data_IF_431679296310
#
_entry.id   IF_431679296310
#
_cell.length_a   1.000
_cell.length_b   1.000
_cell.length_c   1.000
_cell.angle_alpha   90.00
_cell.angle_beta   90.00
_cell.angle_gamma   90.00
#
_symmetry.space_group_name_H-M   'P 1'
#
loop_
_entity.id
_entity.type
_entity.pdbx_description
1 polymer ?
#
# COMPACT_ATOMS: atom_id res chain seq x y z
N UNK A 1 21.56 28.14 -43.09
CA UNK A 1 21.32 26.50 -42.14
C UNK A 1 20.19 26.04 -43.53
N UNK A 2 20.62 24.55 -43.91
CA UNK A 2 19.95 24.32 -45.10
C UNK A 2 18.90 23.79 -45.14
N UNK A 3 17.97 23.89 -46.48
CA UNK A 3 16.49 23.19 -46.38
C UNK A 3 16.39 21.47 -45.84
N UNK A 4 16.48 21.39 -44.85
CA UNK A 4 16.84 19.97 -44.51
C UNK A 4 15.18 19.44 -43.95
N UNK A 5 14.32 19.36 -45.24
CA UNK A 5 12.83 18.79 -45.37
C UNK A 5 13.49 16.84 -45.47
N UNK A 6 12.83 16.47 -44.30
CA UNK A 6 13.05 14.85 -44.51
C UNK A 6 12.00 14.82 -45.33
N UNK A 7 12.14 13.39 -46.00
CA UNK A 7 10.95 12.38 -46.50
C UNK A 7 10.45 11.52 -45.46
N UNK A 8 8.93 11.36 -45.23
CA UNK A 8 8.60 10.41 -44.90
C UNK A 8 9.44 9.36 -44.49
N UNK A 9 9.77 8.55 -45.23
CA UNK A 9 10.85 7.20 -44.94
C UNK A 9 11.65 7.57 -43.99
N UNK A 10 12.54 8.44 -44.27
CA UNK A 10 14.03 9.47 -43.23
C UNK A 10 13.27 9.36 -42.31
N UNK A 11 12.15 10.44 -41.92
CA UNK A 11 11.39 10.87 -40.76
C UNK A 11 10.86 9.60 -39.93
N UNK A 12 10.11 8.43 -40.66
CA UNK A 12 9.54 7.31 -40.01
C UNK A 12 11.18 6.57 -39.30
N UNK A 13 11.96 6.51 -40.13
CA UNK A 13 13.66 6.09 -39.30
C UNK A 13 14.49 6.77 -38.36
N UNK A 14 14.00 7.70 -38.63
CA UNK A 14 14.74 8.71 -36.98
C UNK A 14 13.71 9.16 -36.45
N UNK A 15 13.06 9.33 -36.34
CA UNK A 15 11.94 9.12 -35.31
C UNK A 15 10.92 7.71 -34.50
N UNK A 16 11.64 6.52 -35.22
CA UNK A 16 11.37 5.06 -34.75
C UNK A 16 9.73 4.90 -34.66
N UNK A 17 8.98 5.62 -36.02
CA UNK A 17 7.93 5.14 -35.86
C UNK A 17 7.96 4.29 -37.39
N UNK A 18 6.62 3.19 -37.80
CA UNK A 18 6.87 2.82 -39.14
C UNK A 18 5.79 4.52 -39.96
N UNK A 19 6.19 4.01 -41.58
CA UNK A 19 5.93 4.98 -42.91
C UNK A 19 4.32 4.94 -42.52
N UNK A 20 3.71 3.88 -41.72
CA UNK A 20 2.53 3.78 -42.43
C UNK A 20 1.50 4.58 -41.14
N UNK A 21 2.32 4.66 -39.84
CA UNK A 21 1.91 5.11 -38.74
C UNK A 21 1.90 6.88 -38.69
N UNK A 22 3.11 7.20 -39.47
CA UNK A 22 2.82 8.47 -40.07
C UNK A 22 1.98 9.15 -40.62
N UNK A 23 1.54 8.39 -41.59
CA UNK A 23 0.17 8.40 -42.69
C UNK A 23 -0.98 8.26 -41.84
N UNK A 24 -1.01 7.49 -40.78
CA UNK A 24 -2.45 7.61 -40.26
C UNK A 24 -2.08 8.58 -39.28
N UNK A 25 -1.23 8.89 -38.79
CA UNK A 25 -1.28 10.60 -38.03
C UNK A 25 -1.21 11.90 -38.52
N UNK A 26 -0.76 11.68 -39.42
CA UNK A 26 -1.44 12.77 -40.62
C UNK A 26 -3.06 12.64 -40.87
N UNK A 27 -3.49 11.59 -41.23
CA UNK A 27 -4.95 11.86 -41.39
C UNK A 27 -5.51 12.16 -40.18
N UNK A 28 -5.67 11.44 -39.38
CA UNK A 28 -6.08 11.70 -37.52
C UNK A 28 -5.89 12.82 -37.28
N UNK A 29 -4.97 13.88 -37.73
CA UNK A 29 -4.66 15.41 -37.37
C UNK A 29 -3.87 15.59 -36.23
N UNK A 30 -3.04 14.26 -35.83
CA UNK A 30 -2.36 14.45 -34.72
C UNK A 30 -0.85 15.27 -35.05
N UNK A 31 -0.53 14.90 -36.40
CA UNK A 31 0.87 15.34 -37.13
C UNK A 31 0.76 15.62 -38.29
N UNK A 32 0.60 16.62 -38.69
CA UNK A 32 0.42 17.10 -40.06
C UNK A 32 2.09 17.12 -40.69
N UNK A 33 2.26 16.86 -41.71
CA UNK A 33 3.56 17.02 -42.40
C UNK A 33 3.68 18.47 -42.81
N UNK A 34 4.80 19.26 -42.61
CA UNK A 34 5.17 20.38 -43.17
C UNK A 34 4.57 20.97 -44.52
N UNK A 35 4.84 20.09 -45.52
CA UNK A 35 4.15 19.67 -46.79
C UNK A 35 3.93 18.64 -47.36
N UNK A 36 3.40 18.67 -48.46
CA UNK A 36 2.37 17.62 -49.10
C UNK A 36 2.55 18.42 -50.96
N UNK A 37 3.42 16.77 -51.14
CA UNK A 37 3.43 17.11 -52.67
C UNK A 37 2.09 17.25 -53.45
N UNK A 38 1.96 18.53 -54.19
CA UNK A 38 0.29 17.97 -54.90
C UNK A 38 0.32 16.96 -55.49
N UNK A 39 1.05 16.59 -56.31
CA UNK A 39 0.80 15.59 -57.34
C UNK A 39 1.38 14.13 -57.22
N UNK A 40 2.22 14.29 -56.47
CA UNK A 40 2.54 13.13 -56.14
C UNK A 40 1.81 12.69 -54.45
N UNK A 41 1.15 13.60 -53.59
CA UNK A 41 0.99 13.00 -52.06
C UNK A 41 2.05 13.32 -51.21
N UNK A 42 3.26 13.35 -51.90
CA UNK A 42 4.45 12.77 -51.09
C UNK A 42 4.43 13.75 -49.88
N UNK A 43 4.97 13.20 -48.46
CA UNK A 43 4.84 14.17 -47.34
C UNK A 43 6.35 14.30 -46.99
N UNK A 44 7.05 14.90 -46.74
CA UNK A 44 8.05 15.87 -46.44
C UNK A 44 8.00 17.02 -44.74
N UNK A 45 8.41 16.49 -43.63
CA UNK A 45 8.90 17.08 -42.20
C UNK A 45 9.66 17.37 -42.13
N UNK A 46 9.44 19.20 -41.55
CA UNK A 46 10.35 19.46 -41.26
C UNK A 46 11.20 19.68 -39.85
N UNK A 47 12.47 20.17 -39.77
CA UNK A 47 13.16 19.73 -38.90
C UNK A 47 13.09 19.29 -37.59
N UNK A 48 12.13 20.79 -36.69
CA UNK A 48 11.25 20.66 -35.96
C UNK A 48 10.32 19.86 -35.33
N UNK A 49 10.09 19.34 -36.44
CA UNK A 49 9.01 18.24 -36.10
C UNK A 49 9.55 16.54 -35.84
N UNK A 50 11.11 16.71 -36.10
CA UNK A 50 11.62 15.24 -35.03
C UNK A 50 11.28 14.99 -33.88
N UNK A 51 11.14 16.25 -33.18
CA UNK A 51 11.19 16.16 -31.47
C UNK A 51 9.67 15.78 -31.53
N UNK A 52 8.55 16.54 -32.24
CA UNK A 52 7.05 15.67 -31.92
C UNK A 52 7.28 14.78 -32.22
N UNK A 53 7.52 14.05 -33.44
CA UNK A 53 7.92 12.64 -33.55
C UNK A 53 8.25 11.77 -32.56
N UNK A 54 9.11 11.94 -32.13
CA UNK A 54 10.03 11.51 -30.75
C UNK A 54 8.79 11.02 -29.86
N UNK A 55 8.10 12.45 -29.17
CA UNK A 55 7.51 12.42 -28.30
C UNK A 55 6.15 11.87 -28.44
N UNK A 56 5.35 11.74 -29.98
CA UNK A 56 4.66 10.71 -30.35
C UNK A 56 4.72 9.52 -30.01
N UNK A 57 5.95 9.29 -30.09
CA UNK A 57 6.49 6.84 -30.56
C UNK A 57 6.60 7.64 -28.93
N UNK A 58 7.06 8.05 -27.76
CA UNK A 58 7.31 7.84 -26.70
C UNK A 58 5.79 7.62 -25.91
N UNK A 59 4.59 9.01 -26.37
CA UNK A 59 3.55 8.71 -25.50
C UNK A 59 2.80 7.69 -26.03
N UNK A 60 2.64 7.26 -27.22
CA UNK A 60 2.34 6.17 -28.18
C UNK A 60 2.46 4.61 -27.05
N UNK A 61 3.75 4.85 -26.95
CA UNK A 61 4.62 3.78 -26.07
C UNK A 61 3.74 2.82 -24.78
N UNK A 62 3.82 4.67 -24.48
CA UNK A 62 3.27 4.49 -22.77
C UNK A 62 1.78 4.21 -22.58
N UNK A 63 0.97 3.85 -23.81
CA UNK A 63 -0.23 3.69 -23.69
C UNK A 63 -0.96 5.16 -24.40
N UNK A 64 -0.67 6.19 -24.44
CA UNK A 64 -1.62 7.38 -24.16
C UNK A 64 -2.97 7.26 -24.88
N UNK A 65 -3.84 7.45 -24.64
CA UNK A 65 -5.24 7.79 -26.04
C UNK A 65 -4.65 8.69 -26.95
N UNK A 66 -5.14 8.74 -28.45
CA UNK A 66 -4.60 9.48 -29.54
C UNK A 66 -5.39 10.94 -29.12
N UNK A 67 -6.62 11.00 -28.27
CA UNK A 67 -7.23 12.48 -28.24
C UNK A 67 -5.99 12.82 -27.24
N UNK A 68 -5.60 12.59 -26.18
CA UNK A 68 -4.57 13.32 -25.52
C UNK A 68 -2.81 13.54 -25.86
N UNK A 69 -3.06 12.68 -27.14
CA UNK A 69 -1.42 12.65 -27.36
C UNK A 69 -1.70 14.22 -28.50
N UNK A 70 -2.56 14.18 -29.35
CA UNK A 70 -2.81 15.27 -30.08
C UNK A 70 -2.86 16.57 -29.23
N UNK A 71 -3.87 17.25 -27.46
CA UNK A 71 -3.28 18.00 -26.63
C UNK A 71 -2.17 18.05 -26.48
N UNK A 72 -1.46 17.00 -26.21
CA UNK A 72 0.06 17.23 -25.45
C UNK A 72 1.00 18.04 -26.51
N UNK A 73 0.68 17.31 -28.11
CA UNK A 73 1.99 17.54 -28.78
C UNK A 73 1.57 19.27 -29.63
N UNK A 74 0.09 19.74 -28.98
CA UNK A 74 -0.50 20.85 -29.32
C UNK A 74 0.12 21.74 -28.48
N UNK A 75 -0.21 21.27 -27.11
CA UNK A 75 0.56 22.25 -25.95
C UNK A 75 1.96 22.69 -26.18
N UNK A 76 2.78 21.47 -26.70
CA UNK A 76 4.35 21.28 -26.71
C UNK A 76 4.73 21.58 -27.65
N UNK A 77 3.89 22.14 -28.63
CA UNK A 77 4.17 23.57 -29.80
C UNK A 77 3.83 24.88 -29.54
N UNK A 78 3.05 24.96 -28.78
CA UNK A 78 2.13 26.31 -28.02
C UNK A 78 3.00 26.65 -26.94
N UNK A 79 4.25 26.17 -26.55
CA UNK A 79 5.19 26.48 -25.61
C UNK A 79 4.09 26.60 -23.68
N UNK A 80 2.68 25.70 -24.04
CA UNK A 80 2.09 25.29 -22.74
C UNK A 80 2.56 24.83 -21.96
N UNK A 81 3.33 24.53 -21.11
CA UNK A 81 4.14 23.36 -19.87
C UNK A 81 2.78 22.75 -19.41
N UNK A 82 1.94 23.83 -18.71
CA UNK A 82 1.20 23.42 -17.42
C UNK A 82 0.62 22.31 -18.15
N UNK A 83 -0.36 22.58 -19.06
CA UNK A 83 -0.99 21.56 -19.86
C UNK A 83 -0.89 20.39 -20.34
N UNK A 84 0.59 20.21 -20.63
CA UNK A 84 1.24 19.34 -20.80
C UNK A 84 1.38 18.68 -20.00
N UNK A 85 1.96 18.93 -18.86
CA UNK A 85 2.32 18.22 -17.31
C UNK A 85 0.93 17.83 -16.35
N UNK A 86 0.13 18.33 -16.50
CA UNK A 86 -1.38 18.43 -16.55
C UNK A 86 -2.40 17.06 -16.85
N UNK A 87 -1.97 16.74 -18.30
CA UNK A 87 -2.13 15.64 -19.13
C UNK A 87 -1.23 14.30 -18.64
N UNK A 88 0.15 14.80 -18.40
CA UNK A 88 0.71 13.93 -18.39
C UNK A 88 0.74 12.83 -16.90
N UNK A 89 0.39 13.90 -15.97
CA UNK A 89 -0.49 13.45 -14.59
C UNK A 89 -1.07 12.50 -14.22
N UNK A 90 -2.14 13.31 -15.18
CA UNK A 90 -3.52 12.28 -15.13
C UNK A 90 -3.35 10.84 -15.72
N UNK A 91 -2.91 11.24 -17.10
CA UNK A 91 -1.91 9.45 -17.50
C UNK A 91 -1.52 8.37 -16.68
N UNK A 92 -0.24 9.29 -16.17
CA UNK A 92 -0.12 8.51 -14.70
C UNK A 92 -0.80 7.85 -14.00
N UNK A 93 -1.65 8.65 -13.55
CA UNK A 93 -2.84 7.94 -12.56
C UNK A 93 -3.47 7.18 -12.87
N UNK A 94 -4.32 7.13 -14.73
CA UNK A 94 -4.84 6.20 -15.03
C UNK A 94 -4.10 4.95 -14.99
N UNK A 95 -2.67 5.13 -15.42
CA UNK A 95 -1.95 3.57 -15.64
C UNK A 95 -1.96 3.31 -13.95
N UNK A 96 -1.52 3.70 -13.00
CA UNK A 96 -1.30 3.75 -11.62
C UNK A 96 -2.56 2.66 -11.45
N UNK A 97 -4.25 3.44 -11.77
CA UNK A 97 -5.20 2.63 -11.33
C UNK A 97 -5.02 1.22 -11.83
N UNK A 98 -5.07 1.45 -13.26
CA UNK A 98 -5.41 0.18 -14.25
C UNK A 98 -4.43 -1.27 -13.76
N UNK A 99 -2.67 -0.78 -13.47
CA UNK A 99 -2.31 -1.57 -12.72
C UNK A 99 -3.16 -2.03 -11.81
N UNK A 100 -3.25 -1.75 -10.06
CA UNK A 100 -3.80 -1.81 -9.40
C UNK A 100 -5.12 -2.79 -9.58
N UNK A 101 -6.13 -2.21 -10.39
CA UNK A 101 -7.28 -3.10 -10.37
C UNK A 101 -6.91 -3.90 -11.02
N UNK A 102 -5.61 -4.76 -12.21
CA UNK A 102 -5.04 -5.88 -13.02
C UNK A 102 -4.72 -6.74 -11.91
N UNK A 103 -3.76 -5.88 -11.05
CA UNK A 103 -3.33 -6.70 -9.46
C UNK A 103 -4.69 -7.20 -9.02
N UNK A 104 -5.32 -6.34 -8.56
CA UNK A 104 -6.71 -7.08 -7.62
C UNK A 104 -6.99 -8.49 -8.83
N UNK A 105 -7.64 -8.03 -10.00
CA UNK A 105 -8.12 -9.17 -10.74
C UNK A 105 -7.24 -10.64 -10.36
N UNK A 106 -6.04 -10.40 -10.83
CA UNK A 106 -4.70 -11.72 -10.68
C UNK A 106 -4.63 -12.04 -9.56
N UNK A 107 -5.01 -11.54 -8.48
CA UNK A 107 -4.95 -12.21 -7.20
C UNK A 107 -6.17 -12.43 -6.41
N UNK A 108 -7.20 -12.23 -7.26
CA UNK A 108 -8.78 -12.83 -7.12
C UNK A 108 -8.91 -14.26 -7.57
N UNK A 109 -8.41 -14.13 -9.14
CA UNK A 109 -8.19 -15.33 -9.93
C UNK A 109 -7.19 -16.15 -9.21
N UNK A 110 -6.11 -15.76 -8.86
CA UNK A 110 -5.22 -17.09 -7.81
C UNK A 110 -6.12 -17.90 -6.29
N UNK A 111 -6.99 -16.64 -6.37
CA UNK A 111 -8.09 -17.65 -4.76
C UNK A 111 -8.97 -18.22 -5.38
N UNK A 112 -9.20 -17.92 -6.82
CA UNK A 112 -10.21 -19.60 -7.67
C UNK A 112 -9.41 -20.31 -7.67
N UNK A 113 -8.30 -20.48 -8.35
CA UNK A 113 -7.11 -21.59 -8.58
C UNK A 113 -6.85 -22.16 -7.26
N UNK A 114 -6.53 -21.66 -6.23
CA UNK A 114 -6.06 -22.08 -5.34
C UNK A 114 -7.22 -22.72 -4.37
N UNK A 115 -8.62 -21.96 -4.21
CA UNK A 115 -9.71 -22.96 -3.72
C UNK A 115 -10.15 -23.92 -5.26
N UNK A 116 -9.67 -24.32 -5.97
CA UNK A 116 -10.01 -25.33 -6.66
C UNK A 116 -9.27 -26.07 -6.90
N UNK A 117 -7.42 -25.61 -6.85
CA UNK A 117 -6.47 -26.98 -6.30
C UNK A 117 -6.66 -27.29 -4.66
N UNK A 118 -6.72 -26.67 -3.96
CA UNK A 118 -6.90 -26.73 -2.60
C UNK A 118 -8.56 -26.92 -2.23
N UNK A 119 -9.00 -27.56 -3.15
CA UNK A 119 -10.63 -27.54 -2.59
C UNK A 119 -10.78 -28.07 -1.03
N UNK A 120 -11.44 -26.78 -0.40
CA UNK A 120 -11.96 -26.82 0.89
C UNK A 120 -12.53 -27.98 0.99
N UNK A 121 -11.92 -29.29 2.17
CA UNK A 121 -12.55 -29.99 2.65
C UNK A 121 -13.64 -29.48 3.58
N UNK A 122 -14.65 -29.24 3.20
CA UNK A 122 -15.39 -29.33 4.10
C UNK A 122 -17.22 -30.65 3.89
N UNK A 123 -17.85 -31.30 4.99
CA UNK A 123 -17.71 -29.92 6.20
C UNK A 123 -17.32 -31.86 7.17
N UNK A 124 -16.14 -31.41 8.52
CA UNK A 124 -17.32 -31.69 9.73
C UNK A 124 -16.68 -30.22 10.69
N UNK A 125 -17.34 -30.52 11.02
CA UNK A 125 -17.87 -29.37 12.26
C UNK A 125 -16.81 -29.71 13.38
N UNK A 126 -15.16 -29.04 12.65
CA UNK A 126 -14.26 -29.72 13.89
C UNK A 126 -13.94 -28.12 14.66
N UNK A 127 -14.37 -28.00 15.98
CA UNK A 127 -14.60 -27.34 16.97
C UNK A 127 -13.03 -27.00 17.17
N UNK A 128 -12.54 -26.22 16.64
CA UNK A 128 -10.97 -25.80 17.01
C UNK A 128 -11.05 -25.15 17.79
N UNK A 129 -10.76 -25.81 19.25
CA UNK A 129 -10.59 -25.16 20.32
C UNK A 129 -9.07 -24.70 21.19
N UNK A 130 -8.36 -23.75 21.08
CA UNK A 130 -6.94 -23.61 22.10
C UNK A 130 -6.77 -22.88 23.10
N UNK A 131 -6.12 -23.02 24.10
CA UNK A 131 -5.74 -22.29 25.22
C UNK A 131 -4.91 -21.41 24.87
N UNK A 132 -4.70 -20.06 25.30
CA UNK A 132 -4.05 -19.31 25.31
C UNK A 132 -3.96 -18.72 26.60
N UNK A 133 -2.72 -18.33 27.24
CA UNK A 133 -2.11 -17.18 28.79
C UNK A 133 -3.18 -15.71 28.01
N UNK A 134 -4.33 -15.46 29.67
CA UNK A 134 -4.92 -14.09 29.04
C UNK A 134 -4.02 -13.09 29.04
N UNK A 135 -2.93 -12.74 29.47
CA UNK A 135 -2.46 -11.89 29.11
C UNK A 135 -1.58 -11.47 28.42
N UNK A 136 -1.18 -12.73 27.60
CA UNK A 136 -0.32 -12.69 26.12
C UNK A 136 -1.28 -12.22 25.02
N UNK A 137 -2.51 -13.27 25.01
CA UNK A 137 -3.81 -12.78 24.15
C UNK A 137 -4.06 -10.98 24.26
N UNK A 138 -3.97 -10.79 25.18
CA UNK A 138 -4.24 -9.06 25.79
C UNK A 138 -3.23 -8.54 25.10
N UNK A 139 -2.11 -8.55 25.19
CA UNK A 139 -1.41 -8.17 24.91
C UNK A 139 -1.20 -8.27 23.34
N UNK A 140 -1.17 -9.42 23.03
CA UNK A 140 -1.49 -9.24 21.34
C UNK A 140 -2.36 -8.40 21.09
N UNK A 141 -3.73 -8.83 21.19
CA UNK A 141 -4.90 -7.99 20.96
C UNK A 141 -4.83 -6.20 21.31
N UNK A 142 -4.27 -5.44 22.62
CA UNK A 142 -3.56 -4.41 22.62
C UNK A 142 -2.56 -3.74 21.22
N UNK A 143 -1.75 -4.98 20.93
CA UNK A 143 -1.40 -4.61 19.72
C UNK A 143 -1.39 -4.40 18.61
N UNK A 144 -2.51 -4.72 18.42
CA UNK A 144 -3.23 -4.93 16.28
C UNK A 144 -4.35 -4.45 16.55
N UNK A 145 -4.89 -4.25 17.29
CA UNK A 145 -6.62 -4.25 17.14
C UNK A 145 -6.72 -2.42 16.99
N UNK A 146 -5.89 -1.66 16.91
CA UNK A 146 -5.56 -0.33 16.42
C UNK A 146 -5.49 -0.01 14.81
N UNK A 147 -5.10 -1.08 14.64
CA UNK A 147 -4.92 -1.20 12.81
C UNK A 147 -5.91 -1.42 12.32
N UNK A 148 -6.92 -2.04 12.23
CA UNK A 148 -8.36 -2.48 11.99
C UNK A 148 -9.02 -1.33 11.24
N UNK A 149 -9.55 -1.69 9.87
CA UNK A 149 -10.14 -0.42 8.89
C UNK A 149 -11.73 0.01 9.44
N UNK A 150 -12.34 0.74 9.23
CA UNK A 150 -13.55 1.02 9.35
C UNK A 150 -14.22 1.60 8.08
N UNK A 151 -13.82 1.11 6.78
CA UNK A 151 -13.83 1.22 5.68
C UNK A 151 -15.39 0.35 5.26
N UNK A 152 -16.45 0.80 5.22
CA UNK A 152 -17.36 -0.29 5.06
C UNK A 152 -17.54 -0.42 3.34
N UNK A 153 -16.91 -0.30 2.84
CA UNK A 153 -16.78 -1.00 1.15
C UNK A 153 -15.52 -2.24 1.62
N UNK A 154 -14.69 -1.98 2.42
CA UNK A 154 -13.88 -3.12 2.85
C UNK A 154 -13.95 -4.09 3.79
N UNK A 155 -14.95 -4.56 4.42
CA UNK A 155 -15.71 -5.33 5.28
C UNK A 155 -14.52 -6.15 5.78
N UNK A 156 -13.72 -6.87 5.23
CA UNK A 156 -12.76 -7.80 5.91
C UNK A 156 -11.41 -7.39 6.23
N UNK A 157 -11.58 -6.04 6.56
CA UNK A 157 -10.73 -5.11 7.18
C UNK A 157 -11.09 -4.68 9.14
N UNK A 158 -12.74 -4.68 8.74
CA UNK A 158 -13.20 -3.83 10.14
C UNK A 158 -13.10 -5.43 10.88
N UNK A 159 -11.95 -5.88 10.80
CA UNK A 159 -11.69 -7.20 11.79
C UNK A 159 -10.21 -7.38 12.14
N UNK A 160 -9.78 -8.05 12.77
CA UNK A 160 -8.51 -8.98 13.09
C UNK A 160 -8.56 -10.19 12.90
N UNK A 161 -7.63 -10.78 12.43
CA UNK A 161 -7.31 -11.95 11.69
C UNK A 161 -6.86 -12.88 12.69
N UNK A 162 -7.41 -13.64 12.96
CA UNK A 162 -6.77 -14.97 13.78
C UNK A 162 -6.35 -15.77 12.92
N UNK A 163 -4.62 -16.35 12.99
CA UNK A 163 -4.06 -17.56 11.92
C UNK A 163 -3.60 -18.09 13.23
N UNK A 164 -4.55 -19.51 13.54
CA UNK A 164 -3.46 -20.30 14.31
C UNK A 164 -2.22 -21.56 13.56
N UNK A 165 -1.32 -21.46 13.57
CA UNK A 165 -0.25 -22.05 13.37
C UNK A 165 0.73 -22.54 13.85
N UNK A 166 0.71 -24.20 13.93
CA UNK A 166 0.97 -24.94 15.38
C UNK A 166 0.83 -24.74 17.09
N UNK A 167 1.73 -23.93 17.28
CA UNK A 167 1.82 -23.05 18.85
C UNK A 167 1.53 -22.08 18.78
N UNK A 168 1.47 -21.41 18.00
CA UNK A 168 1.33 -20.10 17.59
C UNK A 168 -0.09 -19.40 17.02
N UNK A 169 -0.55 -18.32 17.65
CA UNK A 169 -1.59 -17.43 17.23
C UNK A 169 -1.49 -16.28 16.72
N UNK A 170 -1.04 -15.71 15.69
CA UNK A 170 -0.86 -14.85 14.92
C UNK A 170 -2.05 -14.27 14.90
N UNK A 171 -1.93 -12.70 15.49
CA UNK A 171 -3.08 -11.85 15.51
C UNK A 171 -2.78 -10.68 14.43
N UNK A 172 -3.84 -10.44 13.55
CA UNK A 172 -2.93 -9.53 12.13
C UNK A 172 -4.17 -8.38 11.83
N UNK A 173 -3.77 -6.96 12.33
CA UNK A 173 -5.26 -6.08 11.43
C UNK A 173 -4.63 -5.17 10.47
N UNK A 174 -4.95 -4.68 9.54
CA UNK A 174 -4.97 -3.88 8.88
C UNK A 174 -6.17 -3.15 8.28
N UNK A 175 -5.76 -1.33 7.70
CA UNK A 175 -6.59 -0.56 7.49
C UNK A 175 -6.38 -0.17 6.02
N UNK A 176 -5.67 -1.25 5.05
CA UNK A 176 -4.87 -0.66 3.66
C UNK A 176 -3.26 0.45 4.03
N UNK A 177 -3.65 1.26 4.50
CA UNK A 177 -2.56 2.40 4.98
C UNK A 177 -1.50 2.32 6.34
N UNK A 178 -1.89 1.05 7.09
CA UNK A 178 -1.05 0.34 8.36
C UNK A 178 -1.67 -0.83 8.44
N UNK A 179 -0.52 -1.79 8.76
CA UNK A 179 -0.37 -3.33 9.81
C UNK A 179 -0.38 -3.57 10.77
N UNK A 180 -0.36 -4.31 11.53
CA UNK A 180 -0.05 -4.85 13.25
C UNK A 180 0.42 -6.22 13.16
N UNK A 181 0.89 -6.98 13.30
CA UNK A 181 1.52 -8.58 13.85
C UNK A 181 1.75 -8.52 14.91
N UNK A 182 0.86 -9.42 15.49
CA UNK A 182 1.33 -10.01 17.06
C UNK A 182 1.29 -11.32 17.20
N UNK A 183 1.81 -12.17 17.91
CA UNK A 183 1.59 -13.45 18.55
C UNK A 183 1.45 -13.70 19.67
N UNK A 184 0.58 -15.03 19.91
CA UNK A 184 0.21 -15.37 21.16
C UNK A 184 0.59 -16.90 21.01
N UNK A 185 1.59 -17.58 22.44
CA UNK A 185 1.40 -18.75 22.68
C UNK A 185 0.15 -19.83 22.79
N UNK A 186 -0.27 -21.21 22.25
CA UNK A 186 -1.10 -21.39 22.29
C UNK A 186 -0.59 -23.40 23.00
N UNK A 187 -2.07 -23.47 23.34
CA UNK A 187 -1.75 -24.72 23.58
C UNK A 187 -3.03 -25.69 23.50
N UNK A 188 -3.43 -27.15 23.24
CA UNK A 188 -4.23 -28.19 23.22
C UNK A 188 -5.15 -28.03 22.15
N UNK A 189 -4.59 -27.77 20.91
CA UNK A 189 -5.00 -27.42 19.38
C UNK A 189 -4.45 -28.81 19.31
N UNK A 190 -5.35 -29.64 18.34
CA UNK A 190 -5.37 -30.99 17.43
C UNK A 190 -5.46 -31.16 16.08
N UNK A 191 -5.25 -29.92 15.50
CA UNK A 191 -5.78 -29.83 14.03
C UNK A 191 -4.72 -29.04 13.01
N UNK A 192 -5.28 -28.98 11.58
CA UNK A 192 -4.29 -28.60 10.85
C UNK A 192 -4.69 -26.97 10.37
N UNK A 193 -3.94 -25.76 10.43
CA UNK A 193 -4.08 -24.12 11.18
C UNK A 193 -5.77 -23.85 10.20
N UNK A 194 -6.03 -22.94 11.17
CA UNK A 194 -7.62 -21.86 11.25
C UNK A 194 -7.45 -20.86 11.22
N UNK A 195 -7.69 -20.06 10.22
CA UNK A 195 -7.27 -18.95 10.09
C UNK A 195 -9.26 -18.50 10.03
N UNK A 196 -9.26 -17.50 10.97
CA UNK A 196 -10.96 -16.45 11.31
C UNK A 196 -10.51 -15.35 11.63
N UNK A 197 -11.36 -14.22 10.88
CA UNK A 197 -11.35 -12.89 10.86
C UNK A 197 -12.52 -12.34 12.00
N UNK A 198 -12.10 -11.93 13.21
CA UNK A 198 -12.40 -11.49 14.41
C UNK A 198 -12.99 -10.42 14.00
N UNK A 199 -14.38 -9.66 13.96
CA UNK A 199 -15.02 -8.50 14.23
C UNK A 199 -13.97 -7.30 15.17
N UNK A 200 -13.72 -6.14 14.96
CA UNK A 200 -13.59 -5.36 15.74
C UNK A 200 -14.13 -4.96 17.25
N UNK A 201 -15.63 -4.95 17.21
CA UNK A 201 -16.54 -4.88 18.48
C UNK A 201 -16.09 -6.10 19.22
N UNK A 202 -16.00 -7.38 18.13
CA UNK A 202 -16.00 -8.81 19.25
C UNK A 202 -14.61 -8.79 19.25
N UNK A 203 -13.26 -8.64 19.31
CA UNK A 203 -12.19 -8.10 19.49
C UNK A 203 -12.16 -7.51 20.82
N UNK A 204 -12.60 -5.98 20.76
CA UNK A 204 -12.72 -5.10 21.99
C UNK A 204 -13.34 -5.74 23.26
N UNK A 205 -14.38 -6.70 22.98
CA UNK A 205 -15.14 -7.75 24.21
C UNK A 205 -14.56 -8.57 24.63
N UNK A 206 -13.80 -8.95 23.62
CA UNK A 206 -12.14 -10.23 24.27
C UNK A 206 -11.34 -9.34 25.10
N UNK A 207 -10.79 -8.57 24.52
CA UNK A 207 -10.34 -7.27 25.60
C UNK A 207 -9.70 -7.62 26.61
N UNK A 208 -11.37 -6.72 26.84
CA UNK A 208 -11.78 -6.22 28.06
C UNK A 208 -12.41 -7.82 28.83
N UNK A 209 -12.43 -8.72 28.40
CA UNK A 209 -12.46 -10.55 29.02
C UNK A 209 -11.12 -10.54 29.81
N UNK A 210 -10.01 -10.47 29.14
CA UNK A 210 -8.98 -10.76 29.72
C UNK A 210 -8.20 -9.93 30.81
N UNK A 211 -8.46 -9.76 31.80
CA UNK A 211 -8.05 -9.00 33.01
C UNK A 211 -7.66 -9.99 33.89
N UNK A 212 -7.48 -11.18 34.22
CA UNK A 212 -6.57 -12.12 34.95
C UNK A 212 -5.39 -12.74 34.29
N UNK A 213 -4.53 -13.66 35.36
CA UNK A 213 -3.31 -13.77 34.70
C UNK A 213 -3.88 -15.73 34.58
N UNK A 214 -4.61 -16.35 34.56
CA UNK A 214 -4.94 -17.66 34.13
C UNK A 214 -5.17 -17.68 32.53
N UNK A 215 -5.92 -18.76 32.03
CA UNK A 215 -5.97 -19.36 30.15
C UNK A 215 -6.88 -19.12 29.51
N UNK A 216 -7.11 -18.36 28.90
CA UNK A 216 -8.51 -17.73 27.69
C UNK A 216 -8.70 -19.49 26.97
N UNK A 217 -9.36 -19.68 26.89
CA UNK A 217 -9.90 -20.63 25.69
C UNK A 217 -10.90 -19.72 24.64
N UNK A 218 -9.88 -20.06 23.42
CA UNK A 218 -10.52 -19.82 22.38
C UNK A 218 -10.94 -20.75 21.81
N UNK A 219 -12.60 -20.92 20.90
CA UNK A 219 -13.06 -21.36 20.64
C UNK A 219 -13.89 -21.15 18.88
N UNK A 220 -13.52 -21.79 17.98
CA UNK A 220 -14.04 -21.54 16.84
C UNK A 220 -15.09 -22.64 16.31
N UNK A 221 -15.98 -22.60 15.76
CA UNK A 221 -17.11 -23.56 15.57
C UNK A 221 -18.18 -22.68 14.57
N UNK A 222 -17.60 -23.74 13.05
CA UNK A 222 -18.23 -22.87 12.10
C UNK A 222 -17.77 -21.18 11.82
N UNK A 223 -18.86 -20.23 11.87
CA UNK A 223 -18.59 -19.30 11.79
C UNK A 223 -18.78 -18.15 13.37
N UNK A 224 -18.95 -19.25 14.05
CA UNK A 224 -19.22 -18.46 15.92
C UNK A 224 -17.87 -18.71 16.42
N UNK A 225 -17.40 -17.84 17.12
CA UNK A 225 -16.21 -17.09 17.60
C UNK A 225 -16.59 -17.15 18.95
N UNK A 226 -16.17 -17.96 19.83
CA UNK A 226 -15.57 -18.25 21.45
C UNK A 226 -14.54 -17.66 22.31
N UNK A 227 -14.77 -16.80 23.10
CA UNK A 227 -13.20 -16.48 23.77
C UNK A 227 -13.84 -16.47 25.75
N UNK A 228 -13.96 -17.61 26.60
CA UNK A 228 -13.96 -18.14 27.67
C UNK A 228 -12.96 -17.71 28.87
N UNK A 229 -12.94 -16.94 30.02
CA UNK A 229 -11.99 -17.18 31.18
C UNK A 229 -13.07 -17.60 32.21
N UNK A 230 -12.50 -18.25 33.07
CA UNK A 230 -12.59 -18.69 33.99
C UNK A 230 -14.09 -18.73 34.82
N UNK A 231 -14.68 -17.12 34.76
CA UNK A 231 -15.68 -17.26 35.17
C UNK A 231 -17.02 -16.33 34.02
N UNK A 232 -16.11 -15.84 32.67
CA UNK A 232 -17.31 -14.87 31.89
C UNK A 232 -16.91 -15.45 30.34
N UNK A 233 -17.73 -15.42 29.49
CA UNK A 233 -17.38 -15.53 28.22
C UNK A 233 -17.88 -14.45 27.13
N UNK A 234 -17.58 -14.36 26.21
CA UNK A 234 -18.11 -13.71 24.95
C UNK A 234 -17.93 -14.41 23.64
N UNK A 235 -19.63 -13.99 22.81
CA UNK A 235 -18.72 -15.01 21.50
C UNK A 235 -19.77 -13.71 20.64
N UNK A 236 -19.53 -14.16 19.29
CA UNK A 236 -20.07 -13.88 18.16
C UNK A 236 -20.22 -14.03 16.80
N UNK A 237 -20.16 -13.35 15.70
CA UNK A 237 -19.70 -14.67 14.47
C UNK A 237 -18.71 -13.57 14.04
N UNK A 238 -17.82 -14.91 13.33
CA UNK A 238 -16.51 -14.30 12.46
C UNK A 238 -17.13 -13.32 11.32
N UNK A 239 -15.99 -13.18 10.62
CA UNK A 239 -16.69 -12.04 9.07
C UNK A 239 -16.12 -13.47 8.12
N UNK A 240 -17.15 -13.29 7.40
CA UNK A 240 -17.01 -14.40 6.17
C UNK A 240 -16.19 -14.02 4.97
N UNK A 241 -15.50 -13.29 5.37
CA UNK A 241 -14.66 -12.94 4.36
C UNK A 241 -13.02 -13.49 4.26
N UNK A 242 -12.19 -13.08 2.78
CA UNK A 242 -10.91 -13.80 2.99
C UNK A 242 -10.08 -12.40 3.29
N UNK A 243 -9.04 -12.50 4.45
CA UNK A 243 -8.13 -11.65 5.13
C UNK A 243 -6.86 -11.49 4.25
N UNK A 244 -6.06 -10.61 3.43
CA UNK A 244 -5.22 -10.36 3.15
C UNK A 244 -3.80 -11.07 3.20
N UNK A 245 -3.33 -11.40 2.51
CA UNK A 245 -1.97 -12.79 2.48
C UNK A 245 -0.82 -11.28 2.92
N UNK A 246 -0.99 -11.62 4.39
CA UNK A 246 0.48 -10.76 4.84
C UNK A 246 1.38 -11.07 5.22
N UNK A 247 1.71 -12.22 5.20
CA UNK A 247 2.58 -13.04 4.39
C UNK A 247 4.35 -12.37 3.76
N UNK A 248 3.42 -11.78 2.78
CA UNK A 248 3.90 -11.15 1.79
C UNK A 248 4.80 -10.06 2.09
N UNK A 249 3.97 -9.30 2.96
CA UNK A 249 4.21 -8.09 3.59
C UNK A 249 5.22 -8.11 5.07
N UNK A 250 5.78 -9.24 5.03
CA UNK A 250 6.77 -9.50 6.18
C UNK A 250 8.48 -9.42 5.42
N UNK A 251 8.48 -9.42 4.12
CA UNK A 251 9.43 -9.62 3.68
C UNK A 251 10.41 -8.47 2.71
N UNK A 252 9.66 -7.03 3.79
CA UNK A 252 10.07 -6.09 3.19
C UNK A 252 11.50 -5.31 2.74
N UNK A 253 12.75 -5.32 1.98
CA UNK A 253 14.05 -4.85 1.80
C UNK A 253 14.54 -4.29 2.81
N UNK A 254 15.37 -4.56 3.37
CA UNK A 254 16.24 -4.06 4.43
C UNK A 254 16.33 -2.69 4.58
N UNK A 255 15.27 -1.99 5.19
CA UNK A 255 15.74 -0.84 5.56
C UNK A 255 17.21 -0.05 6.19
N UNK A 256 17.68 1.34 6.27
CA UNK A 256 18.71 1.17 7.88
C UNK A 256 17.67 1.73 9.05
N UNK A 257 18.25 0.77 9.83
CA UNK A 257 17.77 0.17 11.13
C UNK A 257 17.90 1.47 12.24
N UNK A 258 17.22 2.28 13.10
CA UNK A 258 17.54 2.83 14.43
C UNK A 258 16.92 2.32 15.16
N UNK A 259 17.86 2.71 16.51
CA UNK A 259 17.20 2.26 17.60
C UNK A 259 16.37 3.20 18.60
N UNK A 260 15.12 3.62 18.85
CA UNK A 260 14.52 5.05 19.78
C UNK A 260 14.70 4.23 21.11
N UNK A 261 14.39 5.58 22.08
CA UNK A 261 13.59 5.08 23.14
C UNK A 261 12.29 5.80 23.02
N UNK A 262 11.01 5.15 23.59
CA UNK A 262 9.84 4.92 23.10
C UNK A 262 9.46 6.13 23.70
N UNK A 263 9.63 6.51 24.71
CA UNK A 263 9.00 7.97 25.32
C UNK A 263 10.17 9.11 24.96
N UNK A 264 11.09 9.17 24.76
CA UNK A 264 11.85 10.42 24.24
C UNK A 264 11.18 10.90 22.67
N UNK A 265 11.04 9.24 21.49
CA UNK A 265 10.93 9.55 20.39
C UNK A 265 8.98 9.76 20.55
N UNK A 266 8.17 9.69 20.90
CA UNK A 266 6.99 9.96 21.26
C UNK A 266 7.15 11.53 21.64
N UNK A 267 7.52 11.95 22.63
CA UNK A 267 7.55 13.01 22.79
C UNK A 267 8.23 14.10 21.62
N UNK A 268 8.96 13.57 21.11
CA UNK A 268 10.02 14.34 19.58
C UNK A 268 8.25 14.32 18.95
N UNK A 269 7.76 13.28 19.06
CA UNK A 269 6.80 13.24 17.84
C UNK A 269 5.50 14.06 18.37
N UNK A 270 4.69 13.99 19.73
CA UNK A 270 3.96 15.18 20.23
C UNK A 270 4.00 16.28 20.56
N UNK A 271 5.58 16.94 20.67
CA UNK A 271 5.82 18.47 20.72
C UNK A 271 6.35 18.88 18.99
N UNK A 272 6.92 17.48 17.91
CA UNK A 272 7.18 17.98 17.52
C UNK A 272 7.20 18.54 16.03
N UNK A 273 7.44 19.31 14.71
CA UNK A 273 6.60 19.91 13.28
C UNK A 273 5.35 19.14 13.10
N UNK A 274 4.38 19.56 12.79
CA UNK A 274 3.46 18.57 11.66
C UNK A 274 3.89 19.53 10.18
N UNK A 275 3.56 18.41 9.54
CA UNK A 275 3.09 18.85 7.83
C UNK A 275 1.68 18.24 7.83
N UNK A 276 0.45 19.49 7.06
CA UNK A 276 -0.35 18.92 6.93
C UNK A 276 -0.73 18.23 5.57
N UNK A 277 -0.99 16.81 5.49
CA UNK A 277 -0.72 16.02 4.75
C UNK A 277 -2.17 15.85 3.68
N UNK A 278 -2.21 15.02 2.48
CA UNK A 278 -4.02 15.26 2.18
C UNK A 278 -5.02 14.38 2.70
N UNK A 279 -6.27 14.83 2.27
CA UNK A 279 -7.06 14.84 3.45
C UNK A 279 -7.50 12.94 3.23
N UNK A 280 -7.97 13.21 4.41
CA UNK A 280 -8.25 10.88 4.76
C UNK A 280 -9.51 10.94 3.84
N UNK A 281 -8.49 9.77 2.72
CA UNK A 281 -9.96 9.29 1.87
C UNK A 281 -11.56 9.15 2.68
N UNK A 282 -11.45 8.39 4.01
CA UNK A 282 -12.20 7.93 4.90
C UNK A 282 -13.15 8.97 5.38
N UNK A 283 -13.03 10.17 5.49
CA UNK A 283 -14.10 11.38 6.14
C UNK A 283 -13.23 12.59 5.78
N UNK A 284 -12.80 12.66 4.77
CA UNK A 284 -12.03 14.27 4.71
C UNK A 284 -11.24 14.99 5.77
N UNK A 285 -11.26 14.60 6.62
CA UNK A 285 -10.37 15.23 7.78
C UNK A 285 -8.84 15.67 7.00
N UNK A 286 -8.08 16.48 7.31
CA UNK A 286 -6.72 16.40 7.33
C UNK A 286 -5.83 15.57 7.83
N UNK A 287 -4.63 15.32 7.53
CA UNK A 287 -3.93 14.34 8.03
C UNK A 287 -2.70 14.66 8.33
N UNK A 288 -2.37 14.86 10.14
CA UNK A 288 -1.03 15.32 10.27
C UNK A 288 0.00 14.44 10.12
N UNK A 289 1.14 14.43 9.30
CA UNK A 289 2.03 13.74 9.25
C UNK A 289 3.30 14.64 10.29
N UNK A 290 4.14 12.94 10.48
CA UNK A 290 5.30 13.31 10.81
C UNK A 290 6.28 13.17 9.72
N UNK A 291 7.56 14.09 9.49
CA UNK A 291 8.54 13.64 8.24
C UNK A 291 9.73 13.39 8.97
N UNK A 292 10.36 11.58 8.81
CA UNK A 292 11.10 11.08 9.37
C UNK A 292 12.68 10.99 8.97
N UNK A 293 13.28 11.37 9.35
CA UNK A 293 14.70 10.95 8.95
C UNK A 293 16.04 10.76 9.41
N UNK A 294 16.39 9.68 8.92
CA UNK A 294 17.21 8.46 9.79
C UNK A 294 18.67 9.04 9.29
N UNK A 295 19.57 9.30 10.38
CA UNK A 295 20.94 9.57 10.49
C UNK A 295 21.74 8.53 9.63
N UNK A 296 22.73 9.46 9.43
CA UNK A 296 24.26 8.05 9.03
C UNK A 296 24.46 7.75 10.43
N UNK A 297 23.94 8.22 12.08
CA UNK A 297 24.43 7.66 13.14
C UNK A 297 23.55 7.12 13.54
N UNK A 298 22.68 6.64 13.01
CA UNK A 298 21.42 5.75 13.61
C UNK A 298 20.46 6.53 14.30
N UNK A 299 20.49 7.73 14.26
CA UNK A 299 19.04 8.86 15.10
C UNK A 299 18.21 9.24 14.18
N UNK A 300 16.64 8.90 14.65
CA UNK A 300 15.52 9.68 14.52
C UNK A 300 15.16 10.55 14.61
N UNK A 301 15.15 11.78 13.67
CA UNK A 301 14.72 13.10 13.77
C UNK A 301 12.96 12.96 13.11
N UNK A 302 12.72 13.79 13.44
CA UNK A 302 11.95 14.93 13.80
C UNK A 302 11.86 15.76 12.77
N UNK A 303 11.21 16.11 11.14
CA UNK A 303 12.12 17.32 10.20
C UNK A 303 10.78 18.01 10.44
N UNK A 304 10.99 19.70 9.85
CA UNK A 304 9.98 20.65 9.35
C UNK A 304 10.43 20.46 8.24
N UNK A 305 8.89 21.03 7.56
CA UNK A 305 9.04 21.49 5.54
C UNK A 305 9.88 21.89 5.26
N UNK A 306 10.86 22.65 5.91
CA UNK A 306 11.65 23.57 4.72
C UNK A 306 13.00 22.89 4.63
N UNK A 307 13.00 21.43 5.15
CA UNK A 307 14.57 20.37 4.99
C UNK A 307 13.78 19.42 4.12
N UNK A 308 13.50 19.43 2.60
CA UNK A 308 13.10 18.13 2.39
C UNK A 308 14.27 17.76 1.70
N UNK A 309 15.01 16.89 2.45
CA UNK A 309 16.03 15.57 1.59
C UNK A 309 15.28 14.52 1.15
N UNK A 310 15.38 14.52 -0.08
CA UNK A 310 14.92 13.13 -0.80
C UNK A 310 14.88 11.85 0.04
N UNK A 311 15.79 11.78 0.93
CA UNK A 311 15.30 10.70 1.91
C UNK A 311 14.39 10.81 3.36
N UNK A 312 13.30 11.03 2.96
CA UNK A 312 13.04 11.12 4.53
C UNK A 312 11.55 10.46 4.14
N UNK A 313 10.80 10.27 5.08
CA UNK A 313 9.86 9.55 5.14
C UNK A 313 8.66 10.37 5.71
N UNK A 314 7.67 10.76 4.93
CA UNK A 314 6.71 11.04 5.48
C UNK A 314 5.86 9.92 6.07
N UNK A 315 4.85 10.06 7.15
CA UNK A 315 4.04 8.85 7.83
C UNK A 315 2.89 10.13 8.28
N UNK A 316 1.90 9.11 8.49
CA UNK A 316 0.72 9.85 9.46
C UNK A 316 1.06 9.28 11.08
N UNK A 317 1.20 10.53 11.79
CA UNK A 317 1.52 11.25 12.90
C UNK A 317 0.37 10.15 13.67
N UNK A 318 -0.80 9.90 13.59
CA UNK A 318 -1.63 9.60 14.73
C UNK A 318 -1.48 7.84 14.43
N UNK A 319 -1.04 7.26 13.66
CA UNK A 319 -0.69 6.11 13.21
C UNK A 319 0.48 5.39 13.55
N UNK A 320 1.39 6.56 13.51
CA UNK A 320 3.12 6.12 14.46
C UNK A 320 2.93 5.90 15.77
N UNK A 321 2.39 7.54 16.42
CA UNK A 321 2.06 7.28 17.70
C UNK A 321 0.97 5.97 18.49
N UNK A 322 -0.10 5.66 17.86
CA UNK A 322 -0.84 4.40 17.85
C UNK A 322 0.65 2.76 17.73
N UNK A 323 1.36 3.04 17.03
CA UNK A 323 2.22 1.80 17.02
C UNK A 323 3.08 2.34 18.24
N UNK A 324 3.48 3.19 18.48
CA UNK A 324 4.44 3.44 19.82
C UNK A 324 3.82 3.15 20.87
N UNK A 325 2.81 3.10 20.87
CA UNK A 325 1.24 2.71 22.09
C UNK A 325 1.40 1.39 22.25
N UNK A 326 1.19 0.79 21.28
CA UNK A 326 0.93 -0.92 20.72
C UNK A 326 2.79 -1.63 21.37
N UNK A 327 3.58 -0.67 20.83
CA UNK A 327 5.27 -1.16 21.49
C UNK A 327 6.14 -1.40 22.09
N UNK A 328 5.19 -0.16 23.75
CA UNK A 328 5.27 0.12 24.59
C UNK A 328 6.21 -0.83 25.84
N UNK A 329 7.15 -0.56 25.86
CA UNK A 329 8.67 -0.75 26.47
C UNK A 329 10.25 -0.08 25.47
N UNK A 330 10.53 0.56 26.63
CA UNK A 330 11.84 1.33 26.68
C UNK A 330 12.87 1.24 25.63
N UNK A 331 12.69 -0.04 24.55
CA UNK A 331 13.27 0.82 23.07
C UNK A 331 12.20 -0.09 21.94
N UNK A 332 12.44 0.80 20.80
CA UNK A 332 11.79 0.14 19.22
C UNK A 332 13.19 0.12 18.63
N UNK A 333 12.70 -0.49 17.67
CA UNK A 333 13.42 -0.83 16.21
C UNK A 333 12.83 0.27 14.64
N UNK A 334 12.77 1.22 14.64
CA UNK A 334 12.34 1.66 13.29
C UNK A 334 13.14 1.22 12.16
N UNK A 335 12.46 0.69 11.07
CA UNK A 335 13.57 0.52 9.73
C UNK A 335 12.96 1.19 8.78
N UNK A 336 13.93 2.04 8.14
CA UNK A 336 13.43 2.83 7.05
C UNK A 336 14.07 2.99 6.42
N UNK A 337 13.16 2.73 5.10
CA UNK A 337 13.70 2.54 3.67
C UNK A 337 13.83 3.79 3.15
N UNK A 338 13.49 3.34 1.64
CA UNK A 338 13.06 4.79 0.73
C UNK A 338 11.67 5.70 0.74
N UNK A 339 11.97 6.56 0.65
CA UNK A 339 10.56 7.75 0.92
C UNK A 339 9.28 6.73 0.24
N UNK A 340 9.37 6.00 -0.68
CA UNK A 340 8.56 5.20 -0.99
C UNK A 340 7.88 3.40 -0.48
N UNK A 341 8.83 3.20 0.59
CA UNK A 341 8.95 1.76 1.15
C UNK A 341 7.89 2.12 2.69
N UNK A 342 7.85 0.68 2.88
CA UNK A 342 6.73 0.96 3.85
C UNK A 342 7.74 1.45 5.25
N UNK A 343 7.52 1.77 6.75
CA UNK A 343 8.30 2.18 7.44
C UNK A 343 7.73 1.21 8.55
N UNK A 344 8.44 0.14 8.83
CA UNK A 344 8.27 -0.96 10.09
C UNK A 344 8.99 -0.37 11.23
N UNK A 345 8.12 -0.70 12.15
CA UNK A 345 8.61 -0.80 13.72
C UNK A 345 8.40 -1.83 14.50
N UNK A 346 9.32 -2.33 15.11
CA UNK A 346 9.88 -4.16 15.41
C UNK A 346 9.94 -3.73 16.58
N UNK A 347 9.78 -4.64 17.92
CA UNK A 347 10.44 -4.74 19.05
C UNK A 347 12.12 -5.73 19.07
N UNK A 348 13.04 -5.10 19.74
CA UNK A 348 14.42 -6.17 19.93
C UNK A 348 14.64 -6.96 20.32
N UNK A 349 13.42 -7.61 21.27
CA UNK A 349 13.30 -9.15 21.96
C UNK A 349 12.17 -9.97 20.88
N UNK A 350 11.44 -9.43 19.73
CA UNK A 350 10.54 -10.03 18.69
C UNK A 350 10.37 -9.09 17.89
N UNK A 351 11.34 -9.89 16.40
CA UNK A 351 10.97 -9.55 15.11
C UNK A 351 9.98 -10.23 14.44
N UNK A 352 8.78 -10.98 14.94
CA UNK A 352 7.92 -11.87 14.46
C UNK A 352 6.97 -10.56 14.59
N UNK A 353 7.05 -9.59 15.63
CA UNK A 353 5.70 -8.60 16.41
C UNK A 353 6.10 -7.68 15.67
N UNK A 354 5.28 -6.86 15.14
CA UNK A 354 5.70 -5.55 13.98
C UNK A 354 5.04 -4.89 13.59
N UNK A 355 4.84 -3.61 13.62
CA UNK A 355 3.81 -3.08 12.97
C UNK A 355 4.29 -1.86 11.68
N UNK A 356 3.86 -1.92 10.48
CA UNK A 356 4.06 -1.19 9.35
C UNK A 356 2.96 -0.12 8.84
N UNK A 357 3.91 1.18 8.16
CA UNK A 357 2.96 2.28 7.79
C UNK A 357 3.66 2.54 6.76
N UNK A 358 2.32 3.07 5.68
CA UNK A 358 2.45 3.22 4.69
C UNK A 358 3.19 4.65 4.32
N UNK A 359 3.79 5.24 3.33
CA UNK A 359 4.66 6.57 3.72
C UNK A 359 3.28 7.48 2.89
N UNK A 360 3.28 8.09 2.70
CA UNK A 360 2.54 9.71 2.25
C UNK A 360 3.59 10.07 1.28
N UNK A 361 3.42 10.32 0.09
CA UNK A 361 3.78 11.04 -1.00
C UNK A 361 4.04 12.63 -0.48
N UNK A 362 4.76 13.06 -0.28
CA UNK A 362 5.16 14.55 -0.19
C UNK A 362 4.55 15.05 -1.73
N UNK A 363 4.28 15.83 -2.07
CA UNK A 363 4.01 16.89 -3.08
C UNK A 363 5.05 17.78 -3.38
N UNK A 364 5.97 18.01 -4.79
CA UNK A 364 7.09 18.93 -4.40
C UNK A 364 6.49 20.27 -4.66
#
# INVERSE_FOLDING_TARGET
MENDMRSIGEMARVGGLGVSALRFYDRAGVLVPAWVDPVSGYRWYGPGQLEEVRLLARLRRAGMPLADIRLVLAGWAGADGDLVRGLLQAHLRRLERGLADARSEFSALRALLDHREHPMTAPRTTVTRLSVPAPELAAALDAVRFAAGTDTELPMLGGILFDVEGEELHLVATDRYRMAVARARTTGHAGSGTQVVVPLPLADAMRALLTGEGAARFTVDGDRVTLETDDRQTSGRSLGHEFPDYRRLIQLPAGRRAHVDTAAFREALETGPIRAGETREQDGEPVDLSVLRVTEQGAVLVCDDGDDDRNDVAVNRDFLLHALTAGARDGLILEVGAPTAPLAIRRPDDEGAFSLLMPVRLED
#
